data_IF_729223103313
#
_entry.id   IF_729223103313
#
_cell.length_a   1.000
_cell.length_b   1.000
_cell.length_c   1.000
_cell.angle_alpha   90.00
_cell.angle_beta   90.00
_cell.angle_gamma   90.00
#
_symmetry.space_group_name_H-M   'P 1'
#
loop_
_entity.id
_entity.type
_entity.pdbx_description
1 polymer ?
#
# COMPACT_ATOMS: atom_id res chain seq x y z
N UNK A 1 -24.27 14.36 5.88
CA UNK A 1 -23.65 14.22 7.06
C UNK A 1 -22.40 13.50 6.91
N UNK A 2 -21.22 13.77 6.41
CA UNK A 2 -20.10 13.24 6.69
C UNK A 2 -19.68 12.48 7.58
N UNK A 3 -19.84 10.86 6.94
CA UNK A 3 -19.69 9.83 8.32
C UNK A 3 -18.29 9.78 8.40
N UNK A 4 -17.35 9.97 9.78
CA UNK A 4 -16.35 9.34 9.88
C UNK A 4 -16.48 8.07 9.98
N UNK A 5 -14.87 7.66 9.63
CA UNK A 5 -14.80 5.93 9.80
C UNK A 5 -14.78 5.59 11.45
N UNK A 6 -15.08 4.17 11.80
CA UNK A 6 -14.69 3.82 13.62
C UNK A 6 -13.42 4.64 13.98
N UNK A 7 -12.80 4.04 13.11
CA UNK A 7 -11.12 4.14 14.23
C UNK A 7 -10.46 5.30 13.07
N UNK A 8 -11.18 6.36 13.18
CA UNK A 8 -10.78 7.86 12.24
C UNK A 8 -9.49 8.42 13.03
N UNK A 9 -8.74 8.24 13.92
CA UNK A 9 -7.58 8.32 14.01
C UNK A 9 -6.30 7.41 13.33
N UNK A 10 -7.05 6.21 12.50
CA UNK A 10 -5.71 5.93 12.02
C UNK A 10 -6.03 6.28 10.21
N UNK A 11 -7.01 6.60 10.25
CA UNK A 11 -7.15 7.66 8.54
C UNK A 11 -6.10 8.88 9.23
N UNK A 12 -6.32 9.15 10.00
CA UNK A 12 -5.57 10.64 10.10
C UNK A 12 -4.14 10.52 10.04
N UNK A 13 -3.23 9.65 11.36
CA UNK A 13 -2.05 8.53 10.97
C UNK A 13 -1.77 8.75 9.44
N UNK A 14 -2.37 7.97 8.72
CA UNK A 14 -2.21 8.03 7.16
C UNK A 14 -2.34 8.85 6.14
N UNK A 15 -3.05 10.34 6.75
CA UNK A 15 -2.76 11.66 5.98
C UNK A 15 -1.63 12.35 6.34
N UNK A 16 -0.94 12.22 7.84
CA UNK A 16 -0.44 12.60 8.24
C UNK A 16 1.28 12.18 7.55
N UNK A 17 1.00 10.52 7.51
CA UNK A 17 2.58 9.94 6.71
C UNK A 17 2.40 10.18 5.29
N UNK A 18 1.38 10.35 4.64
CA UNK A 18 0.98 10.82 3.35
C UNK A 18 1.87 11.97 3.33
N UNK A 19 1.49 13.45 3.92
CA UNK A 19 1.88 15.13 3.93
C UNK A 19 3.36 14.68 4.38
N UNK A 20 3.92 13.81 4.98
CA UNK A 20 5.40 13.17 5.39
C UNK A 20 6.10 13.12 4.48
N UNK A 21 5.76 11.94 3.59
CA UNK A 21 6.59 11.35 2.42
C UNK A 21 5.84 11.83 1.34
N UNK A 22 5.14 13.10 1.45
CA UNK A 22 4.81 13.53 0.12
C UNK A 22 5.39 13.77 -1.41
N UNK A 23 6.80 14.29 -1.00
CA UNK A 23 7.63 14.32 -2.28
C UNK A 23 8.06 12.49 -2.31
N UNK A 24 8.14 11.32 -1.57
CA UNK A 24 8.58 9.96 -1.96
C UNK A 24 7.52 9.91 -2.54
N UNK A 25 6.32 9.94 -2.22
CA UNK A 25 5.15 9.24 -2.54
C UNK A 25 4.78 9.61 -4.55
N UNK A 26 4.80 11.20 -4.60
CA UNK A 26 5.16 11.29 -5.88
C UNK A 26 5.71 11.04 -7.12
N UNK A 27 7.05 10.77 -6.26
CA UNK A 27 8.40 10.03 -7.35
C UNK A 27 7.39 8.25 -7.50
N UNK A 28 6.98 7.66 -6.18
CA UNK A 28 7.18 6.54 -6.45
C UNK A 28 6.10 6.43 -7.36
N UNK A 29 5.02 6.99 -7.25
CA UNK A 29 3.59 6.95 -8.00
C UNK A 29 3.59 6.77 -9.62
N UNK A 30 4.98 7.53 -9.60
CA UNK A 30 5.47 7.61 -11.35
C UNK A 30 6.29 6.48 -11.47
N UNK A 31 6.68 5.16 -10.69
CA UNK A 31 7.35 3.96 -10.96
C UNK A 31 6.59 3.07 -11.69
N UNK A 32 7.26 1.85 -12.27
CA UNK A 32 6.72 0.72 -13.02
C UNK A 32 6.29 0.12 -12.41
N UNK A 33 6.74 -0.19 -10.92
CA UNK A 33 6.77 -1.29 -10.01
C UNK A 33 5.33 -0.93 -9.00
N UNK A 34 4.99 0.96 -9.45
CA UNK A 34 4.31 1.38 -8.19
C UNK A 34 4.57 1.32 -6.83
N UNK A 35 3.64 1.54 -6.31
CA UNK A 35 4.24 2.19 -4.66
C UNK A 35 3.61 1.52 -3.34
N UNK A 36 2.74 0.74 -3.86
CA UNK A 36 1.85 -0.63 -3.11
C UNK A 36 2.45 -0.78 -1.86
N UNK A 37 3.76 -1.70 -2.40
CA UNK A 37 4.16 -2.63 -1.40
C UNK A 37 5.29 -1.96 -0.40
N UNK A 38 5.93 -0.71 -0.34
CA UNK A 38 6.22 -0.25 -0.01
C UNK A 38 5.10 1.22 1.10
N UNK A 39 4.33 0.94 1.04
CA UNK A 39 2.73 2.01 1.21
C UNK A 39 2.72 1.06 2.46
N UNK A 40 2.87 -0.27 2.29
CA UNK A 40 1.94 -1.22 2.77
C UNK A 40 3.41 -1.49 4.14
N UNK A 41 4.43 -1.92 3.70
CA UNK A 41 5.43 -1.68 5.29
C UNK A 41 5.61 -0.51 5.51
N UNK A 42 5.49 0.41 5.50
CA UNK A 42 5.93 1.43 5.86
C UNK A 42 4.61 1.64 6.78
N UNK A 43 3.37 1.77 6.43
CA UNK A 43 2.37 1.74 7.26
C UNK A 43 2.24 0.42 8.68
N UNK A 44 2.65 -0.46 7.95
CA UNK A 44 3.43 -1.79 8.91
C UNK A 44 4.04 -1.29 10.16
N UNK A 45 4.92 -0.91 10.02
CA UNK A 45 5.99 -0.01 10.95
C UNK A 45 5.32 1.30 11.36
N UNK A 46 4.70 2.38 10.91
CA UNK A 46 3.63 3.10 11.41
C UNK A 46 2.78 2.61 12.65
N UNK A 47 2.16 1.56 12.29
CA UNK A 47 0.91 0.95 13.22
C UNK A 47 1.89 0.00 14.35
N UNK A 48 3.53 -0.45 14.12
CA UNK A 48 3.66 -1.47 14.74
C UNK A 48 3.45 -2.66 14.72
N UNK A 49 2.49 -3.24 13.25
CA UNK A 49 1.82 -4.36 13.04
C UNK A 49 2.52 -5.59 12.74
N UNK A 50 2.19 -7.15 12.82
CA UNK A 50 2.83 -7.62 12.35
C UNK A 50 2.80 -7.81 10.69
N UNK A 51 3.34 -8.98 10.24
CA UNK A 51 2.96 -9.51 8.79
C UNK A 51 2.00 -10.52 8.50
N UNK A 52 1.72 -10.88 7.70
CA UNK A 52 0.37 -11.78 7.43
C UNK A 52 0.01 -12.65 8.69
N UNK A 53 -0.62 -12.36 9.40
CA UNK A 53 -1.94 -13.39 9.98
C UNK A 53 -2.95 -13.86 9.03
N UNK A 54 -2.71 -15.21 9.14
CA UNK A 54 -3.80 -15.71 8.17
C UNK A 54 -5.16 -14.99 8.53
N UNK A 55 -5.74 -14.25 8.33
CA UNK A 55 -6.79 -13.21 9.03
C UNK A 55 -8.08 -14.29 8.28
N UNK A 56 -7.83 -14.77 7.31
CA UNK A 56 -9.23 -15.42 6.10
C UNK A 56 -9.15 -16.72 6.42
N UNK A 57 -9.91 -17.85 7.19
CA UNK A 57 -10.37 -19.12 7.10
C UNK A 57 -10.48 -19.97 5.60
N UNK A 58 -10.96 -19.63 4.91
CA UNK A 58 -11.31 -20.01 3.96
C UNK A 58 -10.84 -19.79 2.54
N UNK A 59 -9.41 -19.09 2.82
CA UNK A 59 -8.26 -19.21 1.93
C UNK A 59 -6.44 -19.27 2.85
N UNK A 60 -6.42 -20.14 2.64
CA UNK A 60 -4.41 -20.53 3.09
C UNK A 60 -3.77 -19.31 2.38
N UNK A 61 -4.07 -18.90 0.86
CA UNK A 61 -3.11 -18.26 0.21
C UNK A 61 -3.71 -16.56 0.02
N UNK A 62 -4.86 -16.24 0.74
CA UNK A 62 -4.93 -14.90 1.49
C UNK A 62 -4.76 -14.75 2.64
N UNK A 63 -4.02 -13.54 2.68
CA UNK A 63 -3.45 -12.64 3.64
C UNK A 63 -4.02 -11.31 3.75
N UNK A 64 -4.25 -10.66 4.40
CA UNK A 64 -4.63 -9.21 4.24
C UNK A 64 -3.50 -8.25 4.51
N UNK A 65 -3.77 -7.04 4.01
CA UNK A 65 -2.41 -6.19 4.40
C UNK A 65 -1.82 -5.78 5.68
N UNK A 66 -2.32 -5.60 5.97
CA UNK A 66 -2.20 -5.13 7.38
C UNK A 66 -3.25 -5.39 8.54
N UNK A 67 -2.89 -5.62 9.59
CA UNK A 67 -3.69 -6.26 10.62
C UNK A 67 -3.15 -5.93 11.97
N UNK A 68 -3.94 -5.12 12.31
CA UNK A 68 -4.29 -4.20 14.07
C UNK A 68 -4.45 -5.43 15.22
N UNK A 69 -4.25 -5.64 16.30
CA UNK A 69 -4.35 -6.19 16.94
C UNK A 69 -4.38 -5.27 18.09
N UNK A 70 -5.25 -5.29 18.97
CA UNK A 70 -5.05 -4.75 20.64
C UNK A 70 -3.77 -5.30 21.57
N UNK A 71 -3.21 -4.10 22.54
CA UNK A 71 -2.45 -4.62 22.62
C UNK A 71 -1.03 -5.13 22.32
N UNK A 72 -0.97 -5.36 20.90
CA UNK A 72 0.11 -5.24 20.22
C UNK A 72 0.42 -4.54 19.48
N UNK A 73 -0.46 -3.78 18.26
CA UNK A 73 -0.31 -2.84 17.65
C UNK A 73 -1.15 -2.10 17.07
N UNK A 74 -0.79 -0.76 16.67
CA UNK A 74 -1.93 0.11 16.29
C UNK A 74 -2.67 1.11 17.19
N UNK A 75 -1.90 1.21 17.98
CA UNK A 75 -2.14 1.80 19.74
C UNK A 75 -2.53 2.91 19.51
N UNK A 76 -2.50 3.69 18.11
CA UNK A 76 -2.56 5.21 17.27
C UNK A 76 -3.90 5.01 16.51
N UNK A 77 -3.99 3.96 15.82
CA UNK A 77 -5.90 3.61 15.10
C UNK A 77 -6.92 3.51 15.64
N UNK A 78 -6.23 2.94 17.31
CA UNK A 78 -7.33 2.50 18.52
C UNK A 78 -7.82 3.82 19.47
N UNK A 79 -7.36 4.85 19.10
CA UNK A 79 -7.95 6.02 20.19
C UNK A 79 -8.98 6.37 19.82
N UNK A 80 -10.29 6.31 20.45
CA UNK A 80 -11.38 7.03 21.10
C UNK A 80 -12.39 7.01 19.97
N UNK A 81 -13.93 6.84 19.80
CA UNK A 81 -14.38 6.00 21.13
C UNK A 81 -13.40 4.48 21.27
N UNK A 82 -13.15 3.83 22.08
CA UNK A 82 -12.22 2.70 22.18
C UNK A 82 -13.27 1.51 22.52
N UNK A 83 -13.28 0.35 21.68
CA UNK A 83 -14.13 -1.07 22.31
C UNK A 83 -12.90 -1.43 22.88
N UNK A 84 -12.85 -1.80 23.85
CA UNK A 84 -11.61 -2.81 24.32
C UNK A 84 -11.62 -4.23 23.83
N UNK A 85 -10.90 -4.79 23.02
CA UNK A 85 -10.52 -5.80 22.23
C UNK A 85 -10.72 -5.92 20.68
N UNK A 86 -11.17 -4.66 20.22
CA UNK A 86 -11.79 -4.59 19.01
C UNK A 86 -10.05 -5.00 17.89
N UNK A 87 -10.15 -5.69 16.97
CA UNK A 87 -9.47 -5.69 15.74
C UNK A 87 -9.55 -5.14 14.76
N UNK A 88 -8.59 -4.76 14.01
CA UNK A 88 -8.70 -3.74 12.54
C UNK A 88 -7.95 -4.64 11.33
N UNK A 89 -8.34 -4.82 10.27
CA UNK A 89 -7.83 -5.46 9.47
C UNK A 89 -8.22 -4.69 8.04
N UNK A 90 -6.78 -4.91 6.88
CA UNK A 90 -7.07 -3.59 6.33
C UNK A 90 -6.75 -4.30 5.07
N UNK A 91 -6.88 -4.18 3.92
CA UNK A 91 -6.64 -4.07 2.67
C UNK A 91 -6.64 -2.78 1.59
N UNK A 92 -5.49 -2.75 1.44
CA UNK A 92 -4.74 -1.50 0.96
C UNK A 92 -4.52 -1.30 -0.65
N UNK A 93 -5.06 -0.23 -2.10
CA UNK A 93 -4.93 -0.63 -2.65
C UNK A 93 -4.32 1.09 -3.00
N UNK A 94 -3.28 0.99 -3.78
CA UNK A 94 -2.32 2.29 -4.48
C UNK A 94 -2.93 2.78 -5.55
N UNK A 95 -3.22 3.59 -6.08
CA UNK A 95 -3.29 4.53 -7.27
C UNK A 95 -1.60 4.69 -7.68
N UNK A 96 -1.16 4.28 -9.42
CA UNK A 96 0.24 4.13 -9.56
C UNK A 96 -0.09 4.64 -11.10
N UNK A 97 0.60 5.36 -11.36
CA UNK A 97 0.54 6.05 -12.90
C UNK A 97 0.72 5.04 -13.84
N UNK A 98 1.51 4.20 -13.87
CA UNK A 98 1.47 2.86 -15.07
C UNK A 98 0.80 1.89 -14.89
N UNK A 99 0.21 1.68 -14.18
CA UNK A 99 -1.14 0.82 -13.13
C UNK A 99 -2.46 1.91 -12.97
N UNK A 100 -2.99 2.32 -13.48
CA UNK A 100 -3.81 3.30 -13.20
C UNK A 100 -4.89 2.57 -13.55
N UNK A 101 -5.25 2.43 -14.95
CA UNK A 101 -5.92 1.71 -15.51
C UNK A 101 -6.87 0.05 -15.08
N UNK A 102 -5.88 -0.43 -13.89
CA UNK A 102 -6.00 -1.80 -13.24
C UNK A 102 -6.60 -0.94 -11.47
N UNK A 103 -6.40 0.49 -11.49
CA UNK A 103 -6.96 0.36 -9.79
C UNK A 103 -8.07 0.51 -9.37
N UNK A 104 -9.20 0.67 -9.91
CA UNK A 104 -10.52 0.14 -10.39
C UNK A 104 -10.97 -1.07 -9.88
N UNK A 105 -10.51 -1.80 -10.51
CA UNK A 105 -10.37 -3.33 -10.66
C UNK A 105 -9.88 -4.20 -9.31
N UNK A 106 -8.60 -3.55 -8.96
CA UNK A 106 -8.04 -3.74 -7.77
C UNK A 106 -9.08 -3.33 -6.59
N UNK A 107 -9.41 -2.20 -6.33
CA UNK A 107 -10.40 -1.71 -5.35
C UNK A 107 -11.18 -3.10 -5.66
N UNK A 108 -12.05 -3.03 -6.36
CA UNK A 108 -13.35 -3.73 -6.40
C UNK A 108 -12.66 -5.37 -6.14
N UNK A 109 -12.05 -5.69 -5.98
CA UNK A 109 -11.63 -7.44 -5.46
C UNK A 109 -11.43 -6.99 -4.38
N UNK A 110 -10.87 -6.41 -3.61
CA UNK A 110 -10.37 -6.01 -2.23
C UNK A 110 -11.95 -6.03 -1.59
N UNK A 111 -12.49 -5.00 -1.99
CA UNK A 111 -14.22 -4.99 -1.70
C UNK A 111 -14.55 -6.23 -1.49
N UNK A 112 -14.79 -6.84 -2.63
CA UNK A 112 -14.98 -8.30 -2.46
C UNK A 112 -14.67 -9.40 -1.03
N UNK A 113 -13.65 -8.88 -1.34
CA UNK A 113 -12.67 -9.64 -0.37
C UNK A 113 -13.28 -9.57 1.14
N UNK A 114 -13.05 -8.30 1.35
CA UNK A 114 -13.92 -7.60 2.74
C UNK A 114 -14.86 -7.94 3.01
N UNK A 115 -15.94 -8.01 2.05
CA UNK A 115 -17.34 -8.34 2.13
C UNK A 115 -17.97 -9.94 2.06
N UNK A 116 -16.81 -10.79 1.20
CA UNK A 116 -17.20 -11.96 1.19
C UNK A 116 -16.29 -12.89 1.91
N UNK A 117 -15.28 -12.76 2.92
CA UNK A 117 -14.01 -12.84 3.67
C UNK A 117 -14.71 -13.70 5.20
N UNK A 118 -14.36 -14.62 5.34
CA UNK A 118 -14.68 -15.62 6.60
C UNK A 118 -13.31 -15.50 7.17
N UNK A 119 -13.44 -15.02 8.71
CA UNK A 119 -12.08 -14.55 8.92
C UNK A 119 -12.18 -15.28 10.21
N UNK A 120 -11.25 -15.60 10.80
CA UNK A 120 -10.59 -16.52 12.31
C UNK A 120 -11.09 -15.63 13.32
N UNK A 121 -11.99 -16.62 14.00
CA UNK A 121 -12.64 -15.84 15.23
C UNK A 121 -11.87 -15.57 16.33
N UNK A 122 -10.83 -15.78 16.83
CA UNK A 122 -9.63 -15.08 17.15
C UNK A 122 -9.70 -13.67 17.06
N UNK A 123 -9.93 -13.47 15.58
CA UNK A 123 -9.98 -11.59 15.04
C UNK A 123 -11.42 -10.46 15.34
N UNK A 124 -12.54 -11.70 15.34
CA UNK A 124 -13.57 -11.57 16.31
C UNK A 124 -14.66 -11.21 17.54
N UNK A 125 -13.53 -12.01 18.12
CA UNK A 125 -14.38 -11.93 20.04
C UNK A 125 -14.16 -10.49 19.97
N UNK A 126 -13.60 -9.51 20.05
CA UNK A 126 -13.53 -8.22 20.50
C UNK A 126 -14.59 -7.24 19.54
N UNK A 127 -15.04 -7.39 18.30
CA UNK A 127 -15.51 -6.98 17.19
C UNK A 127 -14.07 -6.64 16.44
N UNK A 128 -14.70 -6.56 14.91
CA UNK A 128 -13.38 -6.33 13.99
C UNK A 128 -13.91 -5.01 13.44
N UNK A 129 -13.19 -4.37 12.84
CA UNK A 129 -13.42 -3.59 11.65
C UNK A 129 -12.54 -3.76 10.43
N UNK A 130 -13.09 -4.52 9.37
CA UNK A 130 -12.92 -4.80 8.36
C UNK A 130 -12.61 -3.36 6.94
N UNK A 131 -11.05 -2.95 6.36
CA UNK A 131 -11.72 -2.34 5.83
C UNK A 131 -10.72 -2.42 4.62
N UNK A 132 -11.89 -1.61 3.28
CA UNK A 132 -10.80 -1.44 2.11
C UNK A 132 -10.28 -0.19 2.00
N UNK A 133 -8.74 -0.17 1.53
CA UNK A 133 -8.45 1.66 2.03
C UNK A 133 -7.72 1.85 0.26
N UNK A 134 -8.67 2.79 -0.51
CA UNK A 134 -7.49 2.92 -1.49
C UNK A 134 -7.18 4.18 -1.70
N UNK A 135 -6.33 4.55 -1.83
CA UNK A 135 -5.09 6.08 -1.85
C UNK A 135 -5.40 6.13 -3.46
N UNK A 136 -6.30 7.40 -4.17
CA UNK A 136 -6.02 7.92 -5.42
C UNK A 136 -5.27 9.37 -5.16
N UNK A 137 -4.52 9.39 -6.33
CA UNK A 137 -3.52 10.45 -6.98
C UNK A 137 -4.42 11.00 -7.73
N UNK A 138 -5.47 10.95 -8.32
CA UNK A 138 -5.81 11.78 -9.60
C UNK A 138 -7.01 11.45 -9.09
N UNK A 139 -7.83 12.58 -10.15
CA UNK A 139 -8.98 12.77 -10.06
C UNK A 139 -10.25 11.54 -10.83
N UNK A 140 -9.56 10.98 -11.84
CA UNK A 140 -10.11 10.09 -12.49
C UNK A 140 -10.46 8.83 -11.56
N UNK A 141 -9.27 8.43 -10.80
CA UNK A 141 -9.08 7.72 -9.24
C UNK A 141 -10.23 8.20 -8.53
N UNK A 142 -10.17 8.79 -8.35
CA UNK A 142 -11.47 10.01 -7.19
C UNK A 142 -12.76 9.60 -8.11
N UNK A 143 -13.04 9.45 -9.14
CA UNK A 143 -14.28 9.49 -9.82
C UNK A 143 -14.38 7.82 -9.65
N UNK A 144 -13.35 6.96 -9.54
CA UNK A 144 -13.71 5.44 -9.97
C UNK A 144 -13.94 5.13 -8.51
N UNK A 145 -13.33 5.79 -7.33
CA UNK A 145 -13.80 5.38 -5.46
C UNK A 145 -15.15 5.54 -5.23
N UNK A 146 -15.72 6.98 -5.64
CA UNK A 146 -16.84 7.73 -5.29
C UNK A 146 -18.08 6.49 -6.10
N UNK A 147 -17.79 6.31 -7.33
CA UNK A 147 -18.70 5.24 -8.26
C UNK A 147 -18.85 4.17 -7.93
N UNK A 148 -17.76 3.33 -7.24
CA UNK A 148 -17.74 2.33 -6.37
C UNK A 148 -18.44 1.73 -4.96
N UNK A 149 -19.03 3.17 -4.28
CA UNK A 149 -19.37 3.47 -3.36
C UNK A 149 -18.83 3.79 -1.70
N UNK A 150 -17.31 3.93 -2.40
CA UNK A 150 -16.37 4.31 -1.06
C UNK A 150 -16.99 6.09 -0.96
N UNK A 151 -16.40 6.24 0.54
CA UNK A 151 -16.75 7.25 1.03
C UNK A 151 -14.87 8.13 1.29
N UNK A 152 -15.00 9.25 0.88
CA UNK A 152 -13.67 9.94 0.93
C UNK A 152 -13.62 10.21 2.63
N UNK A 153 -12.65 9.81 2.89
CA UNK A 153 -12.34 10.63 3.81
C UNK A 153 -11.72 11.94 3.93
N UNK A 154 -12.53 13.26 5.30
CA UNK A 154 -11.64 14.26 5.13
C UNK A 154 -11.01 14.53 6.15
N UNK A 155 -9.75 14.26 6.28
CA UNK A 155 -8.63 14.44 7.35
C UNK A 155 -8.41 15.72 8.29
N UNK A 156 -7.70 16.11 8.78
CA UNK A 156 -7.30 17.27 8.83
C UNK A 156 -6.12 17.97 8.59
N UNK A 157 -5.01 17.35 7.87
CA UNK A 157 -3.81 17.05 7.02
C UNK A 157 -3.86 17.52 5.75
N UNK A 158 -3.51 18.86 4.93
CA UNK A 158 -3.13 19.60 4.04
C UNK A 158 -2.05 18.99 3.29
N UNK A 159 -1.72 17.77 2.74
CA UNK A 159 -0.34 18.16 2.19
C UNK A 159 -0.20 16.64 1.46
N UNK A 160 -0.94 15.49 2.25
CA UNK A 160 -0.77 14.47 1.04
C UNK A 160 -1.02 14.25 -0.39
N UNK A 161 -0.31 13.69 -0.75
CA UNK A 161 -0.33 13.73 -2.94
C UNK A 161 -1.89 12.76 -3.31
N UNK A 162 -2.27 11.73 -2.24
CA UNK A 162 -3.12 11.48 -2.49
C UNK A 162 -4.35 11.56 -1.56
N UNK A 163 -5.50 11.39 -2.13
CA UNK A 163 -6.83 11.21 -1.20
C UNK A 163 -7.39 9.90 -0.95
N UNK A 164 -7.75 9.76 0.22
CA UNK A 164 -7.83 8.47 1.18
C UNK A 164 -9.70 8.36 1.06
N UNK A 165 -9.79 6.93 0.10
CA UNK A 165 -10.84 6.68 0.22
C UNK A 165 -11.33 5.29 1.32
N UNK A 166 -12.59 5.00 1.88
CA UNK A 166 -12.78 3.61 2.30
C UNK A 166 -14.28 3.18 2.10
N UNK A 167 -14.13 2.21 2.54
CA UNK A 167 -15.33 0.73 2.97
C UNK A 167 -15.06 0.07 4.09
N UNK A 168 -16.23 0.21 4.69
CA UNK A 168 -15.94 -1.05 6.18
C UNK A 168 -16.80 -1.67 5.94
N UNK A 169 -16.79 -2.99 6.65
CA UNK A 169 -17.61 -4.34 7.37
C UNK A 169 -16.85 -4.08 8.79
N UNK A 170 -18.02 -4.05 9.13
CA UNK A 170 -17.70 -3.93 11.04
C UNK A 170 -18.46 -5.68 11.19
N UNK A 171 -17.70 -6.26 12.36
CA UNK A 171 -18.03 -7.74 13.18
C UNK A 171 -18.19 -6.62 14.72
N UNK A 172 -19.55 -6.80 15.18
CA UNK A 172 -19.83 -6.52 16.48
C UNK A 172 -18.99 -7.41 17.34
N UNK A 173 -18.26 -7.59 18.66
CA UNK A 173 -18.64 -8.64 19.37
C UNK A 173 -19.61 -9.17 20.04
N UNK A 174 -19.71 -10.37 19.26
CA UNK A 174 -21.23 -11.22 19.92
C UNK A 174 -21.05 -11.28 21.01
N UNK A 175 -21.67 -11.08 22.15
CA UNK A 175 -21.42 -11.95 23.95
C UNK A 175 -21.18 -13.44 23.82
N UNK A 176 -19.92 -13.63 23.29
CA UNK A 176 -18.80 -14.70 23.70
C UNK A 176 -19.16 -14.91 24.72
N UNK A 177 -19.59 -15.88 25.49
CA UNK A 177 -19.91 -16.51 26.96
C UNK A 177 -18.98 -17.53 26.91
N UNK A 178 -17.11 -17.61 26.89
CA UNK A 178 -16.50 -17.95 27.70
C UNK A 178 -16.37 -19.42 28.08
N UNK A 179 -17.18 -20.28 26.55
CA UNK A 179 -16.67 -21.55 26.90
C UNK A 179 -15.70 -22.20 25.99
N UNK A 180 -15.34 -21.93 24.84
CA UNK A 180 -14.62 -22.32 23.96
C UNK A 180 -12.96 -21.96 24.20
N UNK A 181 -12.89 -22.78 25.19
CA UNK A 181 -10.95 -23.08 25.32
C UNK A 181 -10.55 -23.18 23.72
N UNK A 182 -9.14 -22.61 24.07
CA UNK A 182 -8.49 -22.38 22.20
C UNK A 182 -7.55 -23.58 22.11
N UNK A 183 -8.77 -24.10 20.93
CA UNK A 183 -8.29 -24.94 20.16
C UNK A 183 -7.06 -24.23 19.22
N UNK A 184 -6.11 -23.47 19.44
CA UNK A 184 -4.93 -23.67 18.87
C UNK A 184 -4.58 -24.79 18.31
N UNK A 185 -5.00 -25.74 17.34
CA UNK A 185 -4.36 -26.63 16.52
C UNK A 185 -3.51 -25.87 15.48
N UNK A 186 -2.14 -25.36 16.26
CA UNK A 186 -1.41 -25.55 15.03
C UNK A 186 -0.85 -26.85 15.09
N UNK A 187 -2.01 -27.93 13.75
CA UNK A 187 -1.32 -28.76 13.61
C UNK A 187 -0.15 -28.84 12.41
N UNK A 188 0.96 -28.22 12.66
CA UNK A 188 2.21 -28.30 11.60
C UNK A 188 1.94 -30.04 11.28
N UNK A 189 1.02 -30.74 10.63
CA UNK A 189 1.18 -32.30 10.09
C UNK A 189 1.55 -31.91 8.52
N UNK A 190 3.05 -32.54 8.56
CA UNK A 190 3.64 -32.94 7.57
C UNK A 190 2.69 -33.64 6.83
N UNK A 191 2.43 -33.10 5.50
CA UNK A 191 1.55 -33.48 4.24
C UNK A 191 2.64 -33.85 3.07
N UNK A 192 3.58 -34.85 3.20
CA UNK A 192 3.93 -34.89 1.97
C UNK A 192 2.93 -35.58 0.91
N UNK A 193 2.74 -34.90 -0.33
CA UNK A 193 1.41 -35.76 -1.13
C UNK A 193 1.04 -34.70 -2.05
N UNK A 194 1.78 -34.96 -3.31
CA UNK A 194 1.48 -35.12 -4.41
C UNK A 194 1.29 -34.08 -5.26
N UNK A 195 1.28 -33.61 -6.32
CA UNK A 195 1.34 -33.13 -7.71
C UNK A 195 -0.24 -32.93 -8.02
N UNK A 196 -0.76 -31.70 -8.19
CA UNK A 196 -1.60 -32.10 -9.90
C UNK A 196 -1.17 -30.18 -10.78
N UNK A 197 -0.31 -30.77 -11.49
CA UNK A 197 0.05 -29.87 -12.81
C UNK A 197 -1.09 -28.96 -13.10
N UNK A 198 -1.08 -27.58 -13.32
CA UNK A 198 -1.71 -26.64 -14.33
C UNK A 198 -0.60 -25.75 -14.69
N UNK A 199 -0.02 -26.20 -16.01
CA UNK A 199 0.76 -25.15 -16.97
C UNK A 199 -0.32 -24.43 -17.47
N UNK A 200 -0.52 -23.33 -16.92
CA UNK A 200 -0.45 -21.73 -17.75
C UNK A 200 0.92 -21.30 -18.02
N UNK A 201 1.84 -21.49 -18.70
CA UNK A 201 2.36 -20.85 -18.99
C UNK A 201 2.16 -20.15 -20.63
N UNK A 202 1.95 -19.12 -20.39
CA UNK A 202 1.77 -17.87 -21.65
C UNK A 202 3.09 -17.57 -22.19
N UNK A 203 3.43 -18.16 -23.22
CA UNK A 203 4.63 -17.86 -24.07
C UNK A 203 4.25 -16.69 -24.18
N UNK A 204 4.97 -15.26 -23.92
CA UNK A 204 5.25 -14.28 -25.00
C UNK A 204 6.90 -14.25 -24.77
N UNK A 205 7.25 -14.97 -25.99
CA UNK A 205 8.26 -14.84 -26.98
C UNK A 205 8.64 -13.31 -27.11
N UNK A 206 9.40 -12.76 -26.73
CA UNK A 206 9.81 -11.08 -27.52
C UNK A 206 10.63 -11.96 -28.06
N UNK A 207 10.20 -11.25 -29.61
CA UNK A 207 10.60 -11.28 -30.74
C UNK A 207 11.81 -10.24 -31.04
N UNK A 208 13.18 -10.83 -30.66
CA UNK A 208 14.33 -10.10 -31.24
C UNK A 208 14.12 -9.61 -32.21
N UNK A 209 13.56 -8.31 -33.17
CA UNK A 209 13.85 -7.19 -33.63
C UNK A 209 15.38 -6.88 -33.57
N UNK A 210 16.25 -7.86 -33.62
CA UNK A 210 17.64 -6.84 -34.33
C UNK A 210 17.59 -5.82 -35.18
N UNK A 211 17.66 -4.96 -34.58
CA UNK A 211 18.00 -2.89 -35.52
C UNK A 211 19.38 -2.94 -35.14
N UNK A 212 19.88 -3.89 -36.73
CA UNK A 212 21.21 -3.42 -37.22
C UNK A 212 21.56 -2.29 -37.64
N UNK A 213 22.06 -1.73 -36.86
CA UNK A 213 22.72 -0.30 -36.86
C UNK A 213 23.61 0.30 -37.94
N UNK A 214 23.09 0.42 -38.95
CA UNK A 214 23.21 0.56 -40.64
C UNK A 214 23.59 2.40 -40.13
N UNK A 215 24.91 2.57 -40.27
CA UNK A 215 25.44 4.37 -40.13
C UNK A 215 25.81 4.43 -41.59
N UNK A 216 24.33 5.52 -42.32
CA UNK A 216 25.04 6.56 -42.86
C UNK A 216 24.01 7.13 -43.67
N UNK A 217 23.02 8.29 -43.42
CA UNK A 217 23.09 9.43 -44.26
C UNK A 217 22.47 10.48 -43.41
N UNK A 218 23.28 11.85 -43.63
CA UNK A 218 22.76 13.08 -43.19
C UNK A 218 21.80 13.62 -44.52
N UNK A 219 20.81 14.27 -44.16
CA UNK A 219 19.84 15.13 -44.96
C UNK A 219 20.58 16.53 -43.78
N UNK A 220 20.55 17.53 -44.83
CA UNK A 220 20.93 18.85 -44.44
C UNK A 220 19.51 19.76 -44.21
N UNK A 221 18.70 20.26 -42.82
CA UNK A 221 18.05 20.79 -42.72
C UNK A 221 17.67 21.96 -41.89
N UNK A 222 18.37 23.48 -41.59
CA UNK A 222 17.97 24.59 -40.95
C UNK A 222 16.84 24.58 -39.64
N UNK A 223 17.11 25.46 -38.84
CA UNK A 223 16.49 26.05 -37.66
C UNK A 223 17.09 25.23 -36.29
N UNK A 224 17.81 25.86 -35.70
CA UNK A 224 18.40 27.30 -35.39
C UNK A 224 17.34 27.71 -34.34
N UNK A 225 18.22 27.62 -32.84
CA UNK A 225 18.15 28.35 -31.35
C UNK A 225 19.10 28.13 -30.66
N UNK A 226 19.92 29.31 -30.60
CA UNK A 226 20.78 29.61 -29.36
C UNK A 226 20.44 29.87 -28.10
N UNK A 227 20.60 29.18 -27.33
CA UNK A 227 20.64 29.29 -25.99
C UNK A 227 21.45 28.86 -25.07
N UNK A 228 22.65 28.98 -25.29
CA UNK A 228 23.93 28.95 -24.01
C UNK A 228 23.95 29.53 -22.77
N UNK A 229 23.10 29.46 -21.99
CA UNK A 229 23.12 30.18 -20.67
C UNK A 229 24.49 29.65 -20.23
N UNK A 230 25.13 31.05 -20.07
CA UNK A 230 26.36 31.12 -19.03
C UNK A 230 25.87 30.77 -17.61
N UNK A 231 26.05 29.72 -16.97
CA UNK A 231 26.32 30.04 -14.81
C UNK A 231 27.31 29.52 -14.76
N UNK A 232 28.59 29.72 -14.20
CA UNK A 232 29.92 29.32 -13.77
C UNK A 232 29.67 28.60 -12.12
N UNK A 233 30.59 27.82 -12.20
CA UNK A 233 30.68 27.26 -10.97
C UNK A 233 32.31 27.26 -10.31
N UNK A 234 32.68 28.29 -9.52
CA UNK A 234 33.59 28.53 -9.07
C UNK A 234 34.00 27.69 -7.58
N UNK A 235 34.81 27.57 -7.28
CA UNK A 235 35.05 26.75 -5.80
C UNK A 235 34.71 25.51 -5.56
N UNK A 236 35.52 24.47 -5.45
CA UNK A 236 36.92 24.32 -4.56
C UNK A 236 36.64 23.78 -3.34
N UNK A 237 37.07 22.23 -3.12
CA UNK A 237 37.68 21.75 -2.17
C UNK A 237 38.78 20.64 -2.47
N UNK A 238 39.85 20.77 -1.87
CA UNK A 238 40.74 20.20 -0.93
C UNK A 238 41.32 19.00 -2.07
N UNK A 239 42.44 18.61 -2.46
CA UNK A 239 43.18 17.79 -2.12
C UNK A 239 44.81 18.29 -1.69
N UNK A 240 45.44 17.75 -1.02
CA UNK A 240 47.30 18.11 -1.58
C UNK A 240 48.06 17.69 -0.34
N UNK A 241 48.85 17.18 0.50
CA UNK A 241 49.77 16.96 1.41
C UNK A 241 50.68 18.46 1.24
N UNK A 242 51.40 18.61 2.59
CA UNK A 242 52.65 18.50 2.79
C UNK A 242 52.53 18.77 3.95
N UNK A 243 53.68 18.49 4.83
CA UNK A 243 54.14 18.46 5.97
C UNK A 243 55.32 19.50 5.69
N UNK A 244 56.00 19.69 7.33
CA UNK A 244 57.01 20.74 7.32
C UNK A 244 57.53 20.77 8.89
N UNK A 245 57.91 20.30 9.88
CA UNK A 245 58.79 20.75 10.95
C UNK A 245 59.20 21.90 11.14
N UNK A 246 59.14 22.77 12.46
CA UNK A 246 60.59 23.30 12.65
C UNK A 246 60.41 24.91 12.85
N UNK A 247 60.79 24.72 14.69
CA UNK A 247 61.51 26.62 15.07
C UNK A 247 60.21 27.54 15.54
#
# INVERSE_FOLDING_TARGET
>A
MATYPPNYTLFDALTDWGSTNAYQISEAHLSKGGWEGWAQEEMRMLFSAGREDNCYQNSKRNAADIVLTPYSSGAEAFAQPYVENECVVIELKCESYFNAWRFREGVQKDIKKVNGGVFKQRLLRGGCNVYCVALSMTEAGDDDMESLGMQLFQGTSAGAPFRVWWCVRQFEPEDFSGDDEDEDEDNEGDDEGEDEEDDEVEDEMYEDNGVEFDVNEVPSGAHGYDNAYHNGYDNGYHSGHNGGWGY
#
